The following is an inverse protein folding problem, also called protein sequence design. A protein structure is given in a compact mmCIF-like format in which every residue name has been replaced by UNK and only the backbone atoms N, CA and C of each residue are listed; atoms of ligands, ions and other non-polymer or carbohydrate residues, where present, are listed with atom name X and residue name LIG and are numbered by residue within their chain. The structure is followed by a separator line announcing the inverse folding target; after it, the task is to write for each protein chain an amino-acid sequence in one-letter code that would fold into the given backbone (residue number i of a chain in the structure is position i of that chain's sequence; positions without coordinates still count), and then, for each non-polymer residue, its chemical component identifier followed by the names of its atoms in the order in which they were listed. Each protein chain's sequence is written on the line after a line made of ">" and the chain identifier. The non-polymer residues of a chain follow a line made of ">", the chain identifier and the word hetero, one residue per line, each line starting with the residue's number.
data_IF_560574916061
#
_entry.id   IF_560574916061
#
_cell.length_a   1.000
_cell.length_b   1.000
_cell.length_c   1.000
_cell.angle_alpha   90.00
_cell.angle_beta   90.00
_cell.angle_gamma   90.00
#
_symmetry.space_group_name_H-M   'P 1'
#
loop_
_entity.id
_entity.type
_entity.pdbx_description
1 polymer ?
#
# COMPACT_ATOMS: atom_id res chain seq x y z
N UNK A 1 13.80 0.92 20.94
CA UNK A 1 12.77 0.64 22.16
C UNK A 1 11.67 1.39 20.99
N UNK A 2 11.47 2.43 21.31
CA UNK A 2 10.15 3.45 20.95
C UNK A 2 10.01 3.41 19.40
N UNK A 3 10.63 3.79 18.71
CA UNK A 3 10.95 3.94 17.41
C UNK A 3 10.68 2.34 16.56
N UNK A 4 11.22 1.42 17.41
CA UNK A 4 11.60 -0.52 16.52
C UNK A 4 9.74 -1.09 16.88
N UNK A 5 9.15 -0.27 18.15
CA UNK A 5 7.87 -0.86 18.18
C UNK A 5 6.65 -0.24 17.24
N UNK A 6 6.98 1.34 16.82
CA UNK A 6 6.37 1.70 15.66
C UNK A 6 6.53 1.38 14.73
N UNK A 7 7.45 1.14 14.22
CA UNK A 7 7.95 0.80 12.44
C UNK A 7 7.36 -0.94 12.48
N UNK A 8 7.92 -1.72 13.76
CA UNK A 8 7.32 -2.79 13.72
C UNK A 8 5.69 -3.13 13.67
N UNK A 9 4.94 -2.44 14.32
CA UNK A 9 3.41 -1.88 14.49
C UNK A 9 3.06 -1.65 13.16
N UNK A 10 3.67 -0.20 12.64
CA UNK A 10 3.31 0.22 11.18
C UNK A 10 3.42 -1.09 9.82
N UNK A 11 4.25 -2.00 10.31
CA UNK A 11 4.26 -3.41 9.56
C UNK A 11 3.44 -4.26 9.78
N UNK A 12 3.27 -4.47 10.89
CA UNK A 12 2.23 -5.62 11.02
C UNK A 12 0.89 -4.97 10.81
N UNK A 13 0.17 -4.19 11.47
CA UNK A 13 -1.23 -3.45 11.11
C UNK A 13 -1.51 -2.51 10.18
N UNK A 14 -0.54 -1.62 9.56
CA UNK A 14 -0.94 -0.81 8.26
C UNK A 14 -0.85 -1.74 6.95
N UNK A 15 0.53 -1.88 6.60
CA UNK A 15 0.95 -2.54 5.62
C UNK A 15 0.16 -3.81 5.08
N UNK A 16 -0.94 -4.84 5.89
CA UNK A 16 -2.17 -5.60 5.19
C UNK A 16 -3.21 -4.71 5.15
N UNK A 17 -3.53 -3.52 5.94
CA UNK A 17 -4.50 -2.60 5.33
C UNK A 17 -4.68 -2.04 3.92
N UNK A 18 -3.10 -1.67 3.95
CA UNK A 18 -2.83 -0.73 2.64
C UNK A 18 -2.77 -2.06 1.43
N UNK A 19 -2.01 -2.99 1.53
CA UNK A 19 -2.35 -3.71 0.56
C UNK A 19 -3.87 -4.15 0.58
N UNK A 20 -4.50 -4.38 1.12
CA UNK A 20 -5.90 -4.62 1.00
C UNK A 20 -6.75 -3.59 0.28
N UNK A 21 -6.25 -2.50 0.69
CA UNK A 21 -6.95 -0.87 -0.17
C UNK A 21 -6.21 -0.92 -1.75
N UNK A 22 -5.38 -1.52 -1.36
CA UNK A 22 -4.24 -1.87 -3.34
C UNK A 22 -5.07 -2.31 -3.81
N UNK A 23 -5.46 -3.98 -3.44
CA UNK A 23 -5.81 -5.01 -4.52
C UNK A 23 -6.98 -4.50 -4.72
N UNK A 24 -8.31 -3.87 -3.74
CA UNK A 24 -9.44 -3.45 -4.10
C UNK A 24 -9.38 -2.20 -5.11
N UNK A 25 -8.47 -0.89 -5.34
CA UNK A 25 -8.58 -0.23 -6.33
C UNK A 25 -8.23 -0.58 -7.59
N UNK A 26 -7.02 -1.66 -6.85
CA UNK A 26 -6.09 -1.96 -8.74
C UNK A 26 -6.89 -3.27 -9.47
N UNK A 27 -8.12 -4.19 -8.80
CA UNK A 27 -9.06 -5.03 -9.07
C UNK A 27 -10.24 -3.62 -10.00
N UNK A 28 -10.31 -2.66 -8.98
CA UNK A 28 -11.36 -1.87 -9.60
C UNK A 28 -10.75 -1.10 -11.27
N UNK A 29 -9.40 -0.74 -11.12
CA UNK A 29 -8.74 -0.51 -12.52
C UNK A 29 -9.21 -1.51 -13.28
N UNK A 30 -9.13 -2.96 -13.35
CA UNK A 30 -8.68 -3.85 -13.95
C UNK A 30 -10.17 -3.91 -14.90
N UNK A 31 -11.43 -3.26 -13.65
CA UNK A 31 -12.11 -3.40 -14.59
C UNK A 31 -12.97 -2.32 -15.18
N UNK A 32 -12.79 -1.53 -14.97
CA UNK A 32 -12.58 -0.08 -15.43
C UNK A 32 -12.07 -0.46 -16.68
N UNK A 33 -10.74 -0.48 -16.99
CA UNK A 33 -9.98 -0.86 -18.55
C UNK A 33 -10.49 -1.80 -19.16
N UNK A 34 -11.37 -2.74 -18.58
CA UNK A 34 -12.54 -3.81 -19.05
C UNK A 34 -13.55 -3.47 -19.75
N UNK A 35 -13.75 -2.13 -18.85
CA UNK A 35 -15.62 -1.90 -19.60
C UNK A 35 -14.82 -0.46 -20.03
N UNK A 36 -14.26 -0.17 -20.90
CA UNK A 36 -13.98 1.13 -21.33
C UNK A 36 -14.12 2.37 -20.82
N UNK A 37 -14.55 2.36 -19.29
CA UNK A 37 -14.42 3.16 -18.39
C UNK A 37 -13.31 4.07 -17.81
N UNK A 38 -13.41 5.17 -17.41
CA UNK A 38 -12.53 6.42 -16.79
C UNK A 38 -11.99 5.70 -15.77
N UNK A 39 -10.40 5.33 -15.68
CA UNK A 39 -9.68 4.91 -14.73
C UNK A 39 -8.96 5.84 -13.95
N UNK A 40 -9.00 6.96 -13.84
CA UNK A 40 -8.44 7.94 -12.87
C UNK A 40 -8.51 7.88 -11.55
N UNK A 41 -9.81 7.90 -11.23
CA UNK A 41 -9.79 7.36 -9.61
C UNK A 41 -8.90 6.38 -9.06
N UNK A 42 -9.35 4.86 -9.81
CA UNK A 42 -8.91 4.29 -9.51
C UNK A 42 -6.80 3.65 -9.86
N UNK A 43 -6.55 4.47 -10.59
CA UNK A 43 -4.92 4.80 -10.72
C UNK A 43 -4.51 5.08 -9.71
N UNK A 44 -5.18 6.89 -9.45
CA UNK A 44 -4.35 7.47 -8.00
C UNK A 44 -4.47 6.89 -6.85
N UNK A 45 -5.98 5.97 -6.38
CA UNK A 45 -5.69 5.56 -5.44
C UNK A 45 -4.87 4.04 -5.23
N UNK A 46 -4.86 3.45 -6.02
CA UNK A 46 -3.68 2.26 -6.52
C UNK A 46 -2.62 2.96 -6.32
N UNK A 47 -1.77 3.84 -6.84
CA UNK A 47 -0.98 4.32 -6.74
C UNK A 47 -0.70 5.09 -5.27
N UNK A 48 -1.38 5.64 -4.63
CA UNK A 48 -1.32 5.90 -2.93
C UNK A 48 -1.10 4.80 -2.12
N UNK A 49 -2.13 4.04 -2.43
CA UNK A 49 -1.98 2.24 -1.50
C UNK A 49 -0.49 1.72 -1.51
N UNK A 50 -0.32 1.99 -3.09
CA UNK A 50 1.04 1.03 -3.74
C UNK A 50 2.45 2.12 -2.81
N UNK A 51 2.23 3.19 -3.09
CA UNK A 51 3.38 3.94 -1.88
C UNK A 51 3.61 3.70 -0.72
N UNK A 52 2.11 3.85 0.26
CA UNK A 52 2.38 3.66 1.45
C UNK A 52 2.67 2.14 1.78
N UNK A 53 2.18 0.86 1.03
CA UNK A 53 3.52 -0.04 0.99
C UNK A 53 4.69 0.12 1.50
N UNK A 54 5.19 0.45 0.17
CA UNK A 54 6.67 0.78 -0.04
C UNK A 54 7.19 1.28 0.51
N UNK A 55 6.69 2.42 1.38
CA UNK A 55 7.24 3.33 2.62
C UNK A 55 7.23 2.07 3.40
N UNK A 56 5.54 1.13 4.03
CA UNK A 56 6.37 0.57 5.21
C UNK A 56 7.56 -0.31 5.18
N UNK A 57 7.46 -1.31 3.83
CA UNK A 57 8.60 -2.04 3.46
C UNK A 57 9.90 -1.33 3.77
N UNK A 58 10.45 -0.40 2.94
CA UNK A 58 11.17 -0.04 3.37
C UNK A 58 12.05 0.75 4.54
N UNK A 59 10.82 1.25 5.46
CA UNK A 59 10.85 1.11 6.70
C UNK A 59 11.04 -0.40 7.59
N UNK A 60 10.61 -0.79 7.12
CA UNK A 60 11.02 -2.21 7.82
C UNK A 60 12.74 -3.00 7.36
N UNK A 61 12.87 -2.62 6.35
CA UNK A 61 13.85 -3.00 5.73
C UNK A 61 15.49 -2.30 6.32
N UNK A 62 15.25 -1.30 6.41
CA UNK A 62 16.02 -0.44 7.08
C UNK A 62 16.11 -0.46 8.73
N UNK A 63 15.23 -1.18 9.45
CA UNK A 63 15.71 -1.44 10.68
C UNK A 63 15.94 -3.21 11.22
N UNK A 64 16.17 -3.56 9.71
CA UNK A 64 16.47 -5.12 9.99
C UNK A 64 18.09 -4.99 9.55
N UNK A 65 18.71 -3.92 9.27
CA UNK A 65 19.39 -3.52 8.94
C UNK A 65 20.46 -3.24 9.96
N UNK A 66 20.10 -2.58 11.04
CA UNK A 66 20.32 -2.01 12.53
C UNK A 66 20.68 -2.88 13.48
#
# INVERSE_FOLDING_TARGET
>A
MELEAFIGFSGTLFMPIYAFCFIVSFAGLLRAIKKDASIDRYVFSSGIFFALIMWTLSASILMAGE
#
